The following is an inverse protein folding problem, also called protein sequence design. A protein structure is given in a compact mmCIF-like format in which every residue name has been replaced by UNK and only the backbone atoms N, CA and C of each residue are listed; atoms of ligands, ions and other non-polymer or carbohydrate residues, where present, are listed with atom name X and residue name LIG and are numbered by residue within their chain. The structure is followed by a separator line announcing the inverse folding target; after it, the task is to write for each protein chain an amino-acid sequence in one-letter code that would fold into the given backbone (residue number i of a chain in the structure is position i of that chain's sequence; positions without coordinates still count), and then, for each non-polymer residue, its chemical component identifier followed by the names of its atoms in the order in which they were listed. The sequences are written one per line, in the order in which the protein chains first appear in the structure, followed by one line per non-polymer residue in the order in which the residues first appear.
data_IF_677660714010
#
_entry.id   IF_677660714010
#
_cell.length_a   1.000
_cell.length_b   1.000
_cell.length_c   1.000
_cell.angle_alpha   90.00
_cell.angle_beta   90.00
_cell.angle_gamma   90.00
#
_symmetry.space_group_name_H-M   'P 1'
#
loop_
_entity.id
_entity.type
_entity.pdbx_description
1 polymer ?
#
# COMPACT_ATOMS: atom_id res chain seq x y z
N UNK A 1 -1.68 7.34 12.45
CA UNK A 1 -1.18 5.91 12.36
C UNK A 1 0.00 5.84 12.45
N UNK A 2 0.70 4.81 13.16
CA UNK A 2 1.93 4.52 12.80
C UNK A 2 3.11 4.84 11.45
N UNK A 3 4.26 5.27 11.04
CA UNK A 3 4.74 4.81 10.29
C UNK A 3 5.32 3.04 10.06
N UNK A 4 4.89 2.51 8.63
CA UNK A 4 5.45 1.46 8.41
C UNK A 4 7.07 1.24 7.52
N UNK A 5 8.01 0.09 8.11
CA UNK A 5 8.94 0.11 7.03
C UNK A 5 8.97 -0.29 5.34
N UNK A 6 9.80 0.91 4.51
CA UNK A 6 9.47 0.39 3.24
C UNK A 6 9.52 -1.05 2.73
N UNK A 7 10.30 -1.63 3.55
CA UNK A 7 10.48 -3.42 3.25
C UNK A 7 9.47 -3.84 3.62
N UNK A 8 9.01 -3.95 5.03
CA UNK A 8 7.47 -4.31 5.04
C UNK A 8 6.32 -3.81 4.22
N UNK A 9 6.05 -2.62 3.91
CA UNK A 9 5.24 -2.68 2.85
C UNK A 9 5.34 -3.30 1.08
N UNK A 10 6.50 -3.97 0.41
CA UNK A 10 7.04 -4.15 0.09
C UNK A 10 6.86 -5.79 0.09
N UNK A 11 7.28 -6.29 0.71
CA UNK A 11 7.28 -7.84 1.62
C UNK A 11 5.44 -8.23 1.35
N UNK A 12 5.14 -6.85 2.03
CA UNK A 12 3.18 -6.93 2.38
C UNK A 12 2.65 -6.84 0.49
N UNK A 13 3.05 -6.16 -0.05
CA UNK A 13 3.02 -6.35 -1.76
C UNK A 13 3.19 -7.55 -1.81
N UNK A 14 4.53 -8.55 -1.64
CA UNK A 14 4.32 -9.58 -2.33
C UNK A 14 3.35 -11.02 -1.80
N UNK A 15 3.42 -10.65 -0.70
CA UNK A 15 2.65 -11.39 -0.03
C UNK A 15 1.02 -11.35 -0.18
N UNK A 16 0.39 -10.42 -0.75
CA UNK A 16 -1.01 -10.24 -1.16
C UNK A 16 -0.97 -10.74 -2.40
N UNK A 17 -0.50 -10.13 -3.46
CA UNK A 17 -0.28 -10.48 -4.75
C UNK A 17 -0.22 -12.19 -4.73
N UNK A 18 0.81 -12.67 -4.17
CA UNK A 18 0.95 -14.30 -4.19
C UNK A 18 -0.40 -15.09 -3.73
N UNK A 19 -1.15 -14.89 -2.54
CA UNK A 19 -2.18 -14.70 -2.36
C UNK A 19 -3.18 -14.82 -3.30
N UNK A 20 -2.88 -13.63 -4.52
CA UNK A 20 -4.57 -13.53 -5.23
C UNK A 20 -3.97 -14.21 -6.64
N UNK A 21 -2.88 -14.11 -6.86
CA UNK A 21 -2.27 -15.17 -8.20
C UNK A 21 -2.92 -16.94 -7.65
N UNK A 22 -2.95 -17.40 -6.51
CA UNK A 22 -3.13 -18.84 -6.10
C UNK A 22 -4.50 -18.79 -5.86
N UNK A 23 -5.30 -17.65 -6.03
CA UNK A 23 -6.82 -17.56 -6.05
C UNK A 23 -7.48 -17.41 -4.98
N UNK A 24 -6.55 -17.48 -3.69
CA UNK A 24 -7.17 -16.88 -2.73
C UNK A 24 -8.03 -15.76 -2.21
N UNK A 25 -9.25 -15.57 -2.66
CA UNK A 25 -10.01 -14.32 -2.60
C UNK A 25 -10.60 -14.27 -1.24
N UNK A 26 -10.94 -15.24 -0.07
CA UNK A 26 -11.03 -14.91 1.01
C UNK A 26 -11.91 -14.31 1.12
N UNK A 27 -12.68 -14.66 2.73
CA UNK A 27 -14.35 -13.70 2.58
C UNK A 27 -13.99 -12.38 2.49
N UNK A 28 -15.34 -11.88 2.73
CA UNK A 28 -15.11 -10.16 3.13
C UNK A 28 -14.99 -9.67 4.43
N UNK A 29 -13.59 -8.90 4.56
CA UNK A 29 -12.93 -8.91 5.85
C UNK A 29 -13.65 -7.39 6.17
N UNK A 30 -13.15 -7.34 8.02
CA UNK A 30 -13.82 -6.11 8.58
C UNK A 30 -12.40 -6.34 9.30
N UNK A 31 -11.71 -4.69 9.30
CA UNK A 31 -11.34 -3.81 10.28
C UNK A 31 -11.63 -3.86 11.49
N UNK A 32 -11.34 -4.21 12.55
CA UNK A 32 -12.04 -3.93 14.11
C UNK A 32 -11.01 -3.29 14.76
N UNK A 33 -11.28 -1.80 15.49
CA UNK A 33 -10.75 -1.09 16.21
C UNK A 33 -10.73 -1.37 17.49
N UNK A 34 -9.83 -1.19 18.75
CA UNK A 34 -10.25 -0.71 20.09
C UNK A 34 -11.18 0.51 19.84
N UNK A 35 -12.53 0.22 20.65
CA UNK A 35 -13.18 1.57 20.79
C UNK A 35 -14.55 0.82 20.10
N UNK A 36 -15.05 -0.25 19.18
CA UNK A 36 -16.14 -0.31 18.34
C UNK A 36 -16.49 -0.55 17.17
N UNK A 37 -15.36 0.55 16.46
CA UNK A 37 -15.48 1.02 14.86
C UNK A 37 -14.93 -0.30 14.18
N UNK A 38 -15.81 -0.62 13.38
CA UNK A 38 -15.62 -1.29 12.57
C UNK A 38 -16.04 -1.02 10.82
N UNK A 39 -14.42 -1.04 10.17
CA UNK A 39 -14.79 -0.92 8.46
C UNK A 39 -14.91 -2.42 8.31
N UNK A 40 -15.96 -2.73 6.96
CA UNK A 40 -16.20 -3.41 6.28
C UNK A 40 -15.41 -2.91 4.75
N UNK A 41 -14.64 -4.01 3.84
CA UNK A 41 -13.95 -4.25 2.98
C UNK A 41 -14.78 -4.90 2.20
N UNK A 42 -15.76 -4.04 1.44
CA UNK A 42 -16.33 -4.62 0.27
C UNK A 42 -16.20 -4.57 -1.03
N UNK A 43 -14.91 -4.05 -1.47
CA UNK A 43 -14.38 -4.85 -2.45
C UNK A 43 -13.32 -5.74 -2.82
N UNK A 44 -14.07 -6.35 -3.24
CA UNK A 44 -13.54 -7.87 -3.35
C UNK A 44 -11.93 -7.93 -3.50
N UNK A 45 -10.99 -7.20 -4.22
CA UNK A 45 -9.51 -7.16 -4.00
C UNK A 45 -9.05 -6.56 -3.01
N UNK A 46 -9.38 -5.91 -2.31
CA UNK A 46 -9.27 -5.02 -1.20
C UNK A 46 -9.43 -6.08 -0.05
N UNK A 47 -10.53 -7.09 -0.16
CA UNK A 47 -11.04 -7.89 1.18
C UNK A 47 -10.36 -9.17 0.63
N UNK A 48 -9.33 -9.36 -0.69
CA UNK A 48 -8.66 -10.76 -0.98
C UNK A 48 -7.28 -10.19 -0.24
N UNK A 49 -7.10 -8.82 -0.17
CA UNK A 49 -5.22 -8.57 0.20
C UNK A 49 -5.05 -8.50 1.62
N UNK A 50 -5.95 -8.12 2.05
CA UNK A 50 -6.84 -7.81 3.53
C UNK A 50 -6.52 -9.45 4.33
N UNK A 51 -6.94 -10.41 3.83
CA UNK A 51 -7.18 -11.78 4.21
C UNK A 51 -5.67 -11.95 4.12
N UNK A 52 -5.13 -11.84 3.00
CA UNK A 52 -3.34 -12.20 3.19
C UNK A 52 -2.77 -11.62 3.90
N UNK A 53 -3.17 -10.35 4.29
CA UNK A 53 -2.08 -9.72 5.41
C UNK A 53 -2.66 -10.04 6.86
N UNK A 54 -3.88 -10.35 6.98
CA UNK A 54 -4.04 -11.14 8.16
C UNK A 54 -3.86 -12.42 8.60
N UNK A 55 -2.84 -13.30 7.79
CA UNK A 55 -2.47 -14.31 7.74
C UNK A 55 -0.72 -14.02 8.12
N UNK A 56 -0.80 -12.80 7.20
CA UNK A 56 0.91 -12.32 7.82
C UNK A 56 1.14 -11.85 8.60
N UNK A 57 0.48 -11.03 9.26
CA UNK A 57 1.06 -9.72 9.75
C UNK A 57 0.13 -9.21 11.20
N UNK A 58 -0.92 -9.93 10.79
CA UNK A 58 -2.21 -9.59 11.60
C UNK A 58 -2.49 -8.50 11.29
N UNK A 59 -4.16 -8.43 11.71
CA UNK A 59 -5.01 -7.05 11.88
C UNK A 59 -5.29 -6.56 13.14
N UNK A 60 -5.15 -7.49 14.63
CA UNK A 60 -5.49 -6.97 15.95
C UNK A 60 -4.37 -6.06 16.17
N UNK A 61 -3.41 -5.86 15.46
CA UNK A 61 -2.25 -5.33 15.66
C UNK A 61 -2.39 -3.46 15.32
N UNK A 62 -2.21 -2.75 15.68
CA UNK A 62 -2.33 -1.24 14.84
C UNK A 62 -1.13 -1.25 13.79
N UNK A 63 -0.11 -1.82 14.20
CA UNK A 63 0.96 -1.59 13.01
C UNK A 63 0.68 -2.79 11.97
N UNK A 64 -0.07 -3.75 12.15
CA UNK A 64 -0.52 -4.72 11.05
C UNK A 64 -1.84 -4.12 10.29
N UNK A 65 -2.94 -3.41 10.95
CA UNK A 65 -3.81 -2.41 10.62
C UNK A 65 -2.94 -1.48 9.83
N UNK A 66 -2.21 -0.64 10.41
CA UNK A 66 -1.34 0.58 9.17
C UNK A 66 -0.86 0.11 8.19
N UNK A 67 0.02 -1.10 7.94
CA UNK A 67 0.85 -1.58 6.81
C UNK A 67 -0.34 -2.04 6.10
N UNK A 68 -1.64 -2.79 6.48
CA UNK A 68 -2.62 -3.28 5.33
C UNK A 68 -3.10 -1.91 4.53
N UNK A 69 -3.49 -0.85 5.53
CA UNK A 69 -4.21 0.09 5.02
C UNK A 69 -3.57 0.99 3.75
N UNK A 70 -1.96 0.83 4.38
CA UNK A 70 -1.13 1.46 3.86
C UNK A 70 -0.90 0.95 2.16
N UNK A 71 -0.72 -0.58 2.11
CA UNK A 71 -0.60 -1.20 0.74
C UNK A 71 -2.09 -1.08 -0.12
N UNK A 72 -3.22 -1.15 0.59
CA UNK A 72 -4.73 -1.11 -0.02
C UNK A 72 -4.49 0.61 -1.11
N UNK A 73 -4.16 1.67 -0.13
CA UNK A 73 -3.68 2.87 -0.46
C UNK A 73 -2.66 3.23 -1.49
N UNK A 74 -1.41 2.23 -1.34
CA UNK A 74 -0.81 1.94 -2.55
C UNK A 74 -1.15 1.79 -3.92
N UNK A 75 -1.68 0.74 -4.03
CA UNK A 75 -2.33 -0.13 -4.84
C UNK A 75 -3.59 0.70 -5.69
N UNK A 76 -4.59 1.47 -4.68
CA UNK A 76 -5.23 2.59 -5.04
C UNK A 76 -4.79 4.13 -6.02
N UNK A 77 -3.38 4.26 -5.82
CA UNK A 77 -2.76 5.14 -5.88
C UNK A 77 -2.08 4.61 -6.99
N UNK A 78 -1.53 3.61 -7.39
CA UNK A 78 -0.55 3.45 -8.48
C UNK A 78 -2.21 3.03 -9.73
N UNK A 79 -3.35 2.35 -9.36
CA UNK A 79 -4.42 2.40 -10.28
C UNK A 79 -5.07 3.82 -10.69
N UNK A 80 -4.60 4.57 -10.15
CA UNK A 80 -5.26 6.04 -10.49
C UNK A 80 -5.08 7.35 -10.62
N UNK A 81 -3.56 6.70 -10.13
CA UNK A 81 -2.58 8.26 -10.25
C UNK A 81 -1.68 8.55 -11.41
N UNK A 82 -1.56 8.70 -12.43
CA UNK A 82 -0.84 8.64 -14.22
C UNK A 82 0.47 8.69 -13.87
N UNK A 83 0.69 9.61 -12.68
CA UNK A 83 2.01 10.32 -12.60
C UNK A 83 2.94 9.38 -11.56
N UNK A 84 2.42 8.13 -11.01
CA UNK A 84 3.36 7.42 -10.84
C UNK A 84 4.21 6.03 -11.54
N UNK A 85 3.40 6.48 -12.75
CA UNK A 85 4.18 5.68 -13.79
C UNK A 85 5.83 5.67 -14.38
N UNK A 86 6.19 5.22 -14.27
CA UNK A 86 8.30 5.17 -14.08
C UNK A 86 8.57 4.65 -12.93
N UNK A 87 7.55 5.07 -11.80
CA UNK A 87 7.70 4.62 -10.38
C UNK A 87 7.73 3.02 -9.77
N UNK A 88 7.24 2.46 -10.73
CA UNK A 88 7.11 0.97 -10.41
C UNK A 88 6.91 -0.06 -11.86
N UNK A 89 7.15 -1.21 -12.19
CA UNK A 89 6.90 -1.99 -13.15
C UNK A 89 6.66 -3.39 -12.61
N UNK A 90 5.25 -3.85 -12.99
CA UNK A 90 4.75 -5.32 -12.79
C UNK A 90 4.73 -6.23 -14.18
N UNK A 91 5.43 -7.55 -13.20
CA UNK A 91 5.93 -8.20 -14.44
C UNK A 91 5.27 -9.62 -14.08
N UNK A 92 5.80 -10.79 -14.87
CA UNK A 92 5.05 -12.16 -14.36
C UNK A 92 6.05 -12.33 -13.22
N UNK A 93 7.31 -12.51 -13.25
CA UNK A 93 7.92 -12.70 -12.12
C UNK A 93 7.75 -11.78 -10.98
N UNK A 94 6.73 -10.77 -10.76
CA UNK A 94 6.73 -9.74 -9.89
C UNK A 94 6.31 -8.60 -9.53
N UNK A 95 6.85 -7.47 -8.42
CA UNK A 95 6.61 -5.99 -8.68
C UNK A 95 7.63 -5.32 -8.39
N UNK A 96 8.60 -4.59 -9.31
CA UNK A 96 9.40 -3.67 -8.86
C UNK A 96 9.13 -2.80 -8.84
N UNK A 97 9.32 -1.65 -7.15
CA UNK A 97 9.13 -0.14 -6.71
C UNK A 97 10.11 0.45 -6.71
N UNK A 98 9.87 1.78 -7.04
CA UNK A 98 11.43 2.86 -6.60
C UNK A 98 11.21 2.46 -5.33
N UNK A 99 12.62 2.67 -4.33
CA UNK A 99 12.69 3.04 -3.26
C UNK A 99 12.23 3.91 -2.55
N UNK A 100 11.97 5.27 -3.29
CA UNK A 100 11.85 6.29 -3.08
C UNK A 100 9.96 6.56 -2.67
N UNK A 101 9.42 5.86 -3.58
CA UNK A 101 7.88 5.61 -3.70
C UNK A 101 7.82 4.95 -2.94
N UNK A 102 8.21 3.54 -2.08
CA UNK A 102 7.86 2.84 -0.52
C UNK A 102 8.40 3.62 0.14
N UNK A 103 9.32 4.07 0.39
CA UNK A 103 9.51 5.24 1.40
C UNK A 103 8.60 6.20 1.58
N UNK A 104 8.22 6.78 0.56
CA UNK A 104 7.23 8.06 1.10
C UNK A 104 5.92 7.19 1.10
N UNK A 105 5.53 6.02 0.42
CA UNK A 105 4.08 5.12 0.72
C UNK A 105 3.77 5.14 2.62
N UNK A 106 5.74 4.50 3.00
CA UNK A 106 5.85 3.82 4.07
C UNK A 106 4.90 5.04 5.35
N UNK A 107 4.94 6.33 5.04
CA UNK A 107 5.16 7.63 6.34
C UNK A 107 4.10 8.51 5.42
N UNK A 108 3.97 8.77 4.49
CA UNK A 108 2.78 9.78 3.92
C UNK A 108 1.59 9.35 5.37
N UNK A 109 0.77 10.81 5.82
CA UNK A 109 -0.74 10.44 5.50
C UNK A 109 -1.34 9.51 4.88
N UNK A 110 -2.69 8.80 5.61
CA UNK A 110 -3.79 8.22 4.52
C UNK A 110 -5.11 10.27 4.86
N UNK A 111 -6.07 10.35 3.84
CA UNK A 111 -6.95 10.67 4.29
C UNK A 111 -7.78 10.17 5.22
N UNK A 112 -8.69 10.87 5.45
CA UNK A 112 -10.34 9.90 5.82
C UNK A 112 -10.62 9.17 5.28
N UNK A 113 -10.63 8.85 4.17
CA UNK A 113 -11.00 7.94 3.36
C UNK A 113 -9.91 6.91 3.01
N UNK A 114 -8.88 6.50 3.73
CA UNK A 114 -7.83 5.90 3.67
C UNK A 114 -7.28 6.09 2.45
N UNK A 115 -7.20 6.83 1.47
CA UNK A 115 -6.49 7.13 0.36
C UNK A 115 -5.23 8.33 0.98
N UNK A 116 -4.23 7.87 -0.16
CA UNK A 116 -2.88 8.75 -0.09
C UNK A 116 -3.51 10.21 -1.00
N UNK A 117 -3.01 11.30 -0.61
CA UNK A 117 -3.33 12.74 -1.51
C UNK A 117 -2.23 12.60 -2.41
N UNK A 118 -2.58 13.06 -3.53
CA UNK A 118 -1.71 13.24 -4.47
C UNK A 118 -0.53 14.33 -4.66
N UNK A 119 -0.84 15.53 -3.95
CA UNK A 119 -0.20 16.83 -4.22
C UNK A 119 1.17 16.68 -2.80
N UNK A 120 0.61 16.27 -1.89
CA UNK A 120 1.55 15.73 -0.29
C UNK A 120 2.65 14.70 -1.00
N UNK A 121 1.79 13.86 -1.55
CA UNK A 121 2.87 12.43 -2.15
C UNK A 121 3.67 12.80 -2.97
N UNK A 122 3.23 14.00 -4.07
CA UNK A 122 4.46 14.48 -5.14
C UNK A 122 5.33 14.99 -4.66
N UNK A 123 4.97 15.99 -3.28
CA UNK A 123 5.91 16.97 -2.53
C UNK A 123 7.19 15.85 -2.07
N UNK A 124 6.40 14.86 -0.77
CA UNK A 124 7.69 14.11 -0.90
C UNK A 124 8.42 13.20 -1.95
N UNK A 125 8.12 12.63 -2.83
CA UNK A 125 8.70 12.19 -3.81
C UNK A 125 9.65 13.48 -4.85
N UNK A 126 9.51 14.56 -5.22
CA UNK A 126 10.18 15.36 -5.44
C UNK A 126 11.49 15.80 -4.75
N UNK A 127 11.57 15.69 -3.42
CA UNK A 127 12.70 15.96 -2.24
C UNK A 127 13.23 14.67 -2.34
N UNK A 128 13.01 13.34 -2.55
CA UNK A 128 14.17 12.72 -2.27
C UNK A 128 14.49 12.10 -3.75
N UNK A 129 13.85 11.79 -5.07
CA UNK A 129 14.81 12.04 -6.07
C UNK A 129 16.04 13.25 -6.54
N UNK A 130 16.74 12.80 -6.77
CA UNK A 130 17.37 13.47 -7.23
C UNK A 130 17.08 14.27 -8.35
N UNK A 131 17.20 15.68 -8.28
CA UNK A 131 16.90 16.39 -9.66
C UNK A 131 17.68 15.95 -10.95
N UNK A 132 17.06 15.72 -11.97
CA UNK A 132 17.98 15.08 -12.90
C UNK A 132 18.75 16.12 -13.33
N UNK A 133 19.66 16.50 -13.76
CA UNK A 133 20.60 17.44 -14.41
C UNK A 133 19.89 17.13 -15.10
N UNK A 134 20.18 19.05 -16.15
CA UNK A 134 20.17 19.32 -17.40
C UNK A 134 21.00 18.61 -18.26
N UNK A 135 20.98 18.31 -19.60
CA UNK A 135 22.18 17.67 -20.15
C UNK A 135 22.83 19.46 -20.60
N UNK A 136 23.90 19.07 -20.70
CA UNK A 136 24.91 19.71 -20.62
C UNK A 136 25.34 20.18 -22.35
#
# INVERSE_FOLDING_TARGET
MPAVSPNALEIAWEVARAAAEAGLWGPARLLAFPGGVEIVLTDADAASWAEAMSRHSGLDSPSGVALCLRLLALVELLGRAAWTRGMFTIGAEGAEFHPALLAAAARAPLDATGRFEDAPMRAMLSRTLPRADPPA
#
